data_IF_080337860361
#
_entry.id   IF_080337860361
#
_cell.length_a   1.000
_cell.length_b   1.000
_cell.length_c   1.000
_cell.angle_alpha   90.00
_cell.angle_beta   90.00
_cell.angle_gamma   90.00
#
_symmetry.space_group_name_H-M   'P 1'
#
loop_
_entity.id
_entity.type
_entity.pdbx_description
1 polymer ?
#
# COMPACT_ATOMS: atom_id res chain seq x y z
N UNK A 1 27.63 -0.15 -20.56
CA UNK A 1 27.63 -1.24 -20.15
C UNK A 1 26.15 -1.02 -19.33
N UNK A 2 24.73 -1.85 -19.90
CA UNK A 2 23.74 -1.89 -19.14
C UNK A 2 22.78 -0.80 -19.53
N UNK A 3 21.79 -1.02 -20.26
CA UNK A 3 20.53 -0.44 -20.60
C UNK A 3 19.96 -0.07 -20.15
N UNK A 4 18.64 1.20 -19.75
CA UNK A 4 17.48 1.01 -20.31
C UNK A 4 16.32 1.25 -19.32
N UNK A 5 15.50 1.67 -18.64
CA UNK A 5 14.21 1.80 -18.71
C UNK A 5 13.66 0.91 -17.90
N UNK A 6 12.77 1.17 -17.16
CA UNK A 6 11.85 0.81 -16.45
C UNK A 6 11.01 1.61 -15.85
N UNK A 7 10.21 2.28 -16.29
CA UNK A 7 8.72 2.75 -15.91
C UNK A 7 8.31 3.08 -14.90
N UNK A 8 8.34 3.71 -14.27
CA UNK A 8 7.45 4.50 -12.73
C UNK A 8 5.72 4.73 -13.35
N UNK A 9 5.35 3.84 -14.38
CA UNK A 9 3.71 3.99 -15.09
C UNK A 9 2.78 3.12 -14.30
N UNK A 10 2.84 2.57 -12.95
CA UNK A 10 2.27 1.53 -12.71
C UNK A 10 2.03 0.95 -11.00
N UNK A 11 2.71 2.87 -10.04
CA UNK A 11 2.75 3.07 -8.98
C UNK A 11 1.48 3.10 -8.27
N UNK A 12 0.18 2.53 -8.67
CA UNK A 12 -1.19 2.81 -8.72
C UNK A 12 -1.68 1.34 -7.39
N UNK A 13 -0.66 0.27 -7.70
CA UNK A 13 -1.06 -1.23 -7.07
C UNK A 13 -0.05 -0.71 -6.11
N UNK A 14 0.54 -0.04 -5.66
CA UNK A 14 1.62 -0.72 -4.54
C UNK A 14 0.66 -0.43 -3.40
N UNK A 15 1.35 -0.98 -1.98
CA UNK A 15 0.39 -1.02 -0.64
C UNK A 15 0.76 0.87 -0.17
N UNK A 16 -0.22 1.13 0.58
CA UNK A 16 0.41 2.54 0.65
C UNK A 16 1.11 3.08 2.12
N UNK A 17 1.32 1.53 2.84
CA UNK A 17 1.63 1.92 4.00
C UNK A 17 3.50 1.43 3.67
N UNK A 18 3.81 0.76 3.00
CA UNK A 18 4.79 -0.25 2.96
C UNK A 18 5.48 0.44 1.72
N UNK A 19 5.14 0.89 0.49
CA UNK A 19 5.15 0.93 -0.97
C UNK A 19 6.31 -0.35 -1.37
N UNK A 20 6.38 -1.05 -0.70
CA UNK A 20 7.26 -2.49 -1.24
C UNK A 20 7.06 -3.03 -1.82
N UNK A 21 5.46 -3.56 -1.90
CA UNK A 21 4.80 -4.97 -2.03
C UNK A 21 2.99 -4.11 -3.41
N UNK A 22 2.67 -4.88 -3.46
CA UNK A 22 1.52 -4.93 -3.98
C UNK A 22 0.49 -4.90 -3.30
N UNK A 23 -0.65 -3.99 -3.42
CA UNK A 23 -1.69 -4.11 -2.68
C UNK A 23 -2.78 -4.75 -2.90
N UNK A 24 -2.86 -5.62 -1.77
CA UNK A 24 -3.63 -7.05 -1.53
C UNK A 24 -5.39 -6.56 -0.53
N UNK A 25 -4.86 -5.88 0.24
CA UNK A 25 -6.64 -5.22 0.62
C UNK A 25 -6.49 -3.96 1.13
N UNK A 26 -7.93 -3.66 0.62
CA UNK A 26 -8.19 -2.08 0.44
C UNK A 26 -9.21 -1.90 1.88
N UNK A 27 -8.47 -1.19 3.13
CA UNK A 27 -9.30 -0.98 3.99
C UNK A 27 -11.23 -0.09 3.26
N UNK A 28 -11.87 -0.72 3.56
CA UNK A 28 -13.66 -0.20 3.77
C UNK A 28 -13.91 1.35 4.04
N UNK A 29 -13.00 1.46 5.56
CA UNK A 29 -13.33 2.60 6.29
C UNK A 29 -12.93 4.24 5.55
N UNK A 30 -11.49 3.93 5.17
CA UNK A 30 -10.26 4.85 4.76
C UNK A 30 -9.74 4.52 3.04
N UNK A 31 -10.53 3.80 2.89
CA UNK A 31 -9.85 3.38 1.12
C UNK A 31 -8.15 3.05 0.86
N UNK A 32 -7.47 2.96 2.28
CA UNK A 32 -6.30 2.50 2.62
C UNK A 32 -5.72 1.09 2.04
N UNK A 33 -5.26 1.20 1.07
CA UNK A 33 -4.43 0.39 -0.12
C UNK A 33 -3.34 -0.82 0.72
N UNK A 34 -3.22 -1.99 1.51
CA UNK A 34 -2.28 -2.50 2.33
C UNK A 34 -2.37 -3.95 1.52
N UNK A 35 -0.84 -4.27 1.65
CA UNK A 35 -0.43 -5.82 1.35
C UNK A 35 -0.92 -6.85 2.06
N UNK A 36 -0.58 -6.49 3.74
CA UNK A 36 -0.87 -7.65 4.50
C UNK A 36 -1.73 -7.44 5.95
N UNK A 37 -2.28 -7.13 6.68
CA UNK A 37 -2.95 -7.25 8.39
C UNK A 37 -1.88 -6.44 8.81
N UNK A 38 -0.75 -6.42 9.12
CA UNK A 38 0.51 -5.83 9.37
C UNK A 38 0.61 -4.80 9.27
N UNK A 39 0.54 -4.10 7.37
CA UNK A 39 0.22 -2.86 7.30
C UNK A 39 -1.41 -2.29 7.44
N UNK A 40 -2.47 -3.02 7.72
CA UNK A 40 -3.48 -2.89 7.79
C UNK A 40 -3.75 -2.07 9.44
N UNK A 41 -2.72 -2.96 10.25
CA UNK A 41 -2.80 -2.73 11.71
C UNK A 41 -2.20 -1.02 11.79
N UNK A 42 -0.77 -1.44 11.09
CA UNK A 42 -0.08 -0.19 11.07
C UNK A 42 -0.17 1.39 10.66
N UNK A 43 -1.27 0.98 9.51
CA UNK A 43 -2.13 2.37 9.18
C UNK A 43 -3.08 3.01 10.04
N UNK A 44 -4.01 1.44 10.88
CA UNK A 44 -4.80 1.83 11.87
C UNK A 44 -4.37 2.94 13.21
N UNK A 45 -3.02 2.24 13.33
CA UNK A 45 -1.99 3.07 14.72
C UNK A 45 -1.74 4.46 13.89
N UNK A 46 -1.36 4.22 12.85
CA UNK A 46 -1.18 5.92 12.36
C UNK A 46 -1.63 6.36 11.85
N UNK A 47 -3.27 5.99 11.70
CA UNK A 47 -4.41 7.31 10.67
C UNK A 47 -5.13 7.06 11.57
N UNK A 48 -5.16 6.63 12.81
CA UNK A 48 -6.50 5.95 14.01
C UNK A 48 -7.36 5.73 13.11
N UNK A 49 -7.33 4.95 11.67
CA UNK A 49 -8.65 4.30 11.41
C UNK A 49 -9.05 3.62 12.21
N UNK A 50 -10.80 3.54 12.01
CA UNK A 50 -11.22 2.68 13.55
C UNK A 50 -11.66 1.15 13.23
N UNK A 51 -11.11 1.01 11.64
CA UNK A 51 -11.44 -0.10 10.91
C UNK A 51 -13.02 -0.92 10.87
N UNK A 52 -13.69 -0.43 10.65
CA UNK A 52 -15.35 -0.62 10.93
C UNK A 52 -15.64 -0.81 9.42
#
# INVERSE_FOLDING_TARGET
MGGTEKSDASSASLCQVCKNNDFKYTCPACSMRTCSLECVNAHKAKTNCTGK
#
